data_IF_754746116284
#
_entry.id   IF_754746116284
#
_cell.length_a   1.000
_cell.length_b   1.000
_cell.length_c   1.000
_cell.angle_alpha   90.00
_cell.angle_beta   90.00
_cell.angle_gamma   90.00
#
_symmetry.space_group_name_H-M   'P 1'
#
loop_
_entity.id
_entity.type
_entity.pdbx_description
1 polymer ?
#
# COMPACT_ATOMS: atom_id res chain seq x y z
N UNK A 1 -63.14 20.45 30.12
CA UNK A 1 -61.86 19.94 29.98
C UNK A 1 -61.31 18.39 30.49
N UNK A 2 -60.49 17.75 29.65
CA UNK A 2 -59.14 18.31 28.43
C UNK A 2 -59.06 17.24 27.71
N UNK A 3 -58.55 17.45 26.67
CA UNK A 3 -58.62 16.62 25.29
C UNK A 3 -57.26 15.48 25.23
N UNK A 4 -58.01 14.80 24.40
CA UNK A 4 -57.46 14.02 23.55
C UNK A 4 -55.56 13.95 23.35
N UNK A 5 -55.00 12.70 23.59
CA UNK A 5 -53.48 12.44 22.39
C UNK A 5 -53.53 10.76 22.21
N UNK A 6 -53.96 10.67 21.26
CA UNK A 6 -53.68 9.18 20.59
C UNK A 6 -52.16 9.15 20.25
N UNK A 7 -50.94 8.24 20.45
CA UNK A 7 -50.40 8.29 19.69
C UNK A 7 -50.11 7.03 18.76
N UNK A 8 -50.47 7.60 17.83
CA UNK A 8 -50.06 7.17 16.64
C UNK A 8 -48.53 6.79 16.27
N UNK A 9 -47.90 5.81 16.81
CA UNK A 9 -46.78 5.13 16.31
C UNK A 9 -46.76 5.26 14.86
N UNK A 10 -46.51 6.27 13.83
CA UNK A 10 -45.78 6.16 12.74
C UNK A 10 -44.62 5.70 12.40
N UNK A 11 -44.46 3.99 12.67
CA UNK A 11 -43.17 3.93 12.32
C UNK A 11 -42.71 4.15 10.73
N UNK A 12 -41.81 5.18 10.78
CA UNK A 12 -41.12 5.56 9.65
C UNK A 12 -40.75 4.22 8.96
N UNK A 13 -40.87 3.28 7.82
CA UNK A 13 -39.98 1.88 7.19
C UNK A 13 -38.79 3.04 7.00
N UNK A 14 -38.25 3.48 7.42
CA UNK A 14 -36.75 3.79 7.11
C UNK A 14 -36.54 2.62 5.92
N UNK A 15 -36.73 2.43 5.03
CA UNK A 15 -35.98 1.30 4.10
C UNK A 15 -34.43 1.29 4.23
N UNK A 16 -34.04 0.44 4.91
CA UNK A 16 -32.29 -0.36 4.84
C UNK A 16 -32.51 -0.20 3.27
N UNK A 17 -31.79 0.90 2.95
CA UNK A 17 -30.63 1.19 1.84
C UNK A 17 -30.08 -0.13 2.03
N UNK A 18 -29.68 -1.04 1.75
CA UNK A 18 -28.34 -1.67 1.30
C UNK A 18 -27.77 -1.18 0.89
N UNK A 19 -27.06 0.09 1.75
CA UNK A 19 -25.76 0.55 1.21
C UNK A 19 -24.59 -0.55 0.68
N UNK A 20 -24.98 -0.88 -0.67
CA UNK A 20 -23.70 -1.85 -1.25
C UNK A 20 -22.88 -0.59 -1.34
N UNK A 21 -21.85 -0.49 -0.27
CA UNK A 21 -21.02 -0.24 -0.03
C UNK A 21 -19.88 -0.06 -1.07
N UNK A 22 -19.93 0.63 -2.32
CA UNK A 22 -19.17 0.78 -3.47
C UNK A 22 -18.24 1.54 -2.91
N UNK A 23 -16.96 0.89 -2.27
CA UNK A 23 -15.64 1.61 -1.81
C UNK A 23 -15.24 1.81 -3.16
N UNK A 24 -15.60 3.36 -3.46
CA UNK A 24 -15.06 4.01 -4.89
C UNK A 24 -13.23 4.57 -4.80
N UNK A 25 -12.65 3.43 -4.89
CA UNK A 25 -10.83 3.36 -4.82
C UNK A 25 -11.03 3.76 -6.66
N UNK A 26 -11.65 4.62 -7.18
CA UNK A 26 -11.26 4.98 -8.69
C UNK A 26 -10.66 6.03 -8.55
N UNK A 27 -9.71 6.81 -8.97
CA UNK A 27 -9.27 8.11 -8.31
C UNK A 27 -8.26 8.48 -9.56
N UNK A 28 -7.86 9.80 -9.86
CA UNK A 28 -7.02 10.84 -10.35
C UNK A 28 -6.17 11.72 -9.47
N UNK A 29 -5.16 11.38 -9.99
CA UNK A 29 -4.41 11.98 -9.06
C UNK A 29 -3.14 12.70 -9.89
N UNK A 30 -2.91 13.97 -9.30
CA UNK A 30 -2.34 14.77 -9.82
C UNK A 30 -0.96 15.83 -9.46
N UNK A 31 -1.23 15.73 -8.18
CA UNK A 31 -0.69 16.06 -6.75
C UNK A 31 0.93 15.45 -6.74
N UNK A 32 2.11 16.86 -6.45
CA UNK A 32 3.04 15.95 -6.74
C UNK A 32 3.65 15.02 -6.24
N UNK A 33 3.14 14.62 -4.76
CA UNK A 33 3.48 13.25 -4.01
C UNK A 33 2.23 13.10 -3.79
N UNK A 34 1.75 11.47 -3.11
CA UNK A 34 0.67 11.36 -2.34
C UNK A 34 1.08 9.86 -1.90
N UNK A 35 0.11 8.99 -1.55
CA UNK A 35 -0.41 7.78 -0.71
C UNK A 35 -1.34 7.33 -1.94
N UNK A 36 -1.45 5.83 -2.03
CA UNK A 36 -2.11 4.74 -2.41
C UNK A 36 -2.52 3.68 -1.30
N UNK A 37 -3.59 4.15 -1.36
CA UNK A 37 -4.07 2.65 -0.05
C UNK A 37 -5.16 1.92 -0.95
N UNK A 38 -5.33 0.67 -0.50
CA UNK A 38 -6.13 0.24 -0.66
C UNK A 38 -7.57 0.71 0.54
N UNK A 39 -8.57 0.47 -0.01
CA UNK A 39 -9.83 -0.04 1.11
C UNK A 39 -9.88 -0.48 2.03
N UNK A 40 -10.12 0.77 3.25
CA UNK A 40 -10.05 0.23 4.65
C UNK A 40 -8.30 -0.21 5.17
N UNK A 41 -7.84 -0.01 4.44
CA UNK A 41 -6.23 -0.31 4.96
C UNK A 41 -5.82 0.48 6.40
N UNK A 42 -5.26 0.03 7.39
CA UNK A 42 -4.64 -1.35 7.45
C UNK A 42 -5.30 -2.60 7.18
N UNK A 43 -7.31 -2.12 7.59
CA UNK A 43 -7.69 -3.22 7.85
C UNK A 43 -8.04 -4.01 6.35
N UNK A 44 -8.57 -5.24 6.35
CA UNK A 44 -8.82 -5.48 4.96
C UNK A 44 -10.07 -4.95 4.18
N UNK A 45 -9.79 -4.90 2.80
CA UNK A 45 -10.42 -5.06 1.74
C UNK A 45 -11.44 -5.58 1.23
N UNK A 46 -12.54 -5.07 0.81
CA UNK A 46 -13.71 -6.36 0.62
C UNK A 46 -13.41 -6.72 -0.77
N UNK A 47 -14.03 -7.84 -1.17
CA UNK A 47 -13.77 -8.73 -2.12
C UNK A 47 -15.00 -9.31 -2.80
N UNK A 48 -15.58 -9.31 -4.27
CA UNK A 48 -14.63 -8.85 -5.23
C UNK A 48 -14.07 -7.01 -5.38
N UNK A 49 -12.93 -6.68 -5.57
CA UNK A 49 -12.59 -5.07 -5.71
C UNK A 49 -12.03 -4.89 -6.70
N UNK A 50 -12.00 -3.69 -7.63
CA UNK A 50 -12.04 -3.42 -8.67
C UNK A 50 -11.59 -1.64 -8.65
N UNK A 51 -10.16 -1.17 -7.90
CA UNK A 51 -9.46 -0.10 -8.00
C UNK A 51 -8.69 0.04 -9.00
N UNK A 52 -8.75 1.73 -9.46
CA UNK A 52 -7.83 2.42 -10.18
C UNK A 52 -7.45 3.54 -10.04
N UNK A 53 -5.75 3.22 -10.23
CA UNK A 53 -5.36 4.63 -9.53
C UNK A 53 -4.24 5.42 -10.88
N UNK A 54 -5.10 6.85 -11.29
CA UNK A 54 -4.56 7.08 -12.48
C UNK A 54 -3.44 8.22 -12.24
N UNK A 55 -2.00 8.29 -12.25
CA UNK A 55 -1.43 9.25 -11.64
C UNK A 55 -0.99 9.72 -13.30
N UNK A 56 -1.60 11.24 -13.18
CA UNK A 56 -1.08 12.22 -13.85
C UNK A 56 0.44 13.10 -14.03
N UNK A 57 1.54 13.49 -14.30
CA UNK A 57 2.44 14.11 -13.93
C UNK A 57 2.70 15.05 -15.16
N UNK A 58 3.48 16.33 -14.95
CA UNK A 58 3.61 17.09 -16.03
C UNK A 58 4.87 16.38 -16.94
N UNK A 59 4.79 16.79 -17.85
CA UNK A 59 5.95 16.39 -19.14
C UNK A 59 6.94 16.55 -18.57
N UNK A 60 7.48 17.30 -18.34
CA UNK A 60 9.00 17.80 -17.63
C UNK A 60 9.07 16.98 -16.30
N UNK A 61 8.34 16.08 -15.71
CA UNK A 61 8.68 15.04 -14.78
C UNK A 61 8.30 13.71 -15.03
N UNK A 62 9.22 12.83 -14.16
CA UNK A 62 9.18 11.33 -14.19
C UNK A 62 7.75 10.75 -13.23
N UNK A 63 7.23 10.02 -13.02
CA UNK A 63 6.47 9.10 -11.95
C UNK A 63 7.49 7.77 -11.16
N UNK A 64 7.53 8.69 -9.73
CA UNK A 64 8.38 7.47 -9.11
C UNK A 64 7.18 6.76 -7.72
N UNK A 65 7.32 5.97 -8.07
CA UNK A 65 6.25 4.88 -6.66
C UNK A 65 7.41 4.16 -6.09
N UNK A 66 6.86 4.12 -5.01
CA UNK A 66 7.73 3.38 -3.56
C UNK A 66 6.60 2.55 -2.69
N UNK A 67 7.41 0.88 -2.60
CA UNK A 67 5.96 0.49 -1.92
C UNK A 67 6.59 -0.05 -0.44
N UNK A 68 5.70 0.50 0.55
CA UNK A 68 6.10 0.76 1.73
C UNK A 68 5.53 -0.50 2.36
N UNK A 69 4.28 -0.79 2.89
CA UNK A 69 3.32 -1.71 3.12
C UNK A 69 2.74 -2.23 2.19
N UNK A 70 4.11 -3.40 1.33
CA UNK A 70 3.21 -3.71 -0.14
C UNK A 70 3.14 -6.27 0.10
N UNK A 71 2.00 -6.23 0.59
CA UNK A 71 2.89 -7.77 0.16
C UNK A 71 1.43 -8.60 -0.23
N UNK A 72 1.08 -8.27 -1.66
CA UNK A 72 0.72 -8.75 -2.70
C UNK A 72 1.88 -8.93 -3.65
N UNK A 73 1.28 -10.85 -3.91
CA UNK A 73 1.75 -11.75 -5.01
C UNK A 73 0.88 -11.51 -6.20
N UNK A 74 -0.38 -11.02 -6.23
CA UNK A 74 -0.86 -10.93 -7.25
C UNK A 74 -1.82 -9.55 -7.48
N UNK A 75 -2.33 -8.93 -8.41
CA UNK A 75 -3.65 -8.43 -8.63
C UNK A 75 -3.61 -6.47 -8.95
N UNK A 76 -2.33 -6.30 -8.01
CA UNK A 76 -2.06 -5.00 -9.08
C UNK A 76 -0.89 -5.09 -10.42
N UNK A 77 -1.65 -4.78 -10.81
CA UNK A 77 -1.15 -4.27 -12.29
C UNK A 77 -0.56 -3.02 -12.48
N UNK A 78 0.88 -2.41 -13.37
CA UNK A 78 1.16 -1.32 -13.97
C UNK A 78 0.93 -1.14 -15.01
N UNK A 79 0.28 0.05 -15.40
CA UNK A 79 0.93 0.38 -17.27
C UNK A 79 1.38 2.02 -17.17
N UNK A 80 1.67 1.80 -18.18
CA UNK A 80 2.05 3.29 -18.51
C UNK A 80 1.57 3.85 -20.03
N UNK A 81 0.57 4.83 -20.21
CA UNK A 81 0.28 5.18 -21.06
C UNK A 81 0.88 7.17 -22.03
N UNK A 82 1.21 7.61 -22.94
CA UNK A 82 1.58 8.82 -23.27
C UNK A 82 0.42 9.69 -23.05
N UNK A 83 -1.18 9.35 -23.37
CA UNK A 83 -2.10 9.77 -23.17
C UNK A 83 -3.20 8.72 -22.32
N UNK A 84 -3.75 9.19 -21.59
CA UNK A 84 -4.89 8.42 -20.82
C UNK A 84 -6.54 9.11 -20.51
N UNK A 85 -7.63 8.86 -20.87
CA UNK A 85 -8.81 9.02 -21.06
C UNK A 85 -10.13 7.43 -20.97
N UNK A 86 -10.75 8.01 -20.42
CA UNK A 86 -12.10 7.13 -20.82
C UNK A 86 -12.42 6.60 -21.81
N UNK A 87 -12.13 7.43 -23.02
CA UNK A 87 -12.44 7.30 -24.58
C UNK A 87 -11.30 6.96 -25.31
N UNK A 88 -10.02 7.71 -24.83
CA UNK A 88 -8.61 7.30 -26.01
C UNK A 88 -7.76 7.38 -24.91
N UNK A 89 -7.03 5.98 -25.42
CA UNK A 89 -6.00 5.66 -24.80
C UNK A 89 -4.73 5.46 -25.82
N UNK A 90 -3.22 5.90 -25.51
CA UNK A 90 -2.21 5.82 -26.64
C UNK A 90 -0.97 5.79 -25.85
N UNK A 91 -0.34 4.93 -26.18
CA UNK A 91 1.08 4.90 -26.29
C UNK A 91 1.25 3.93 -25.09
N UNK A 92 0.18 2.79 -24.62
CA UNK A 92 0.51 1.52 -24.28
C UNK A 92 1.64 0.87 -23.51
N UNK A 93 1.91 1.05 -22.32
CA UNK A 93 3.26 0.31 -22.11
C UNK A 93 3.21 -0.84 -20.95
N UNK A 94 2.86 -1.46 -20.97
CA UNK A 94 2.91 -3.03 -19.49
C UNK A 94 3.93 -3.15 -18.68
N UNK A 95 3.96 -2.71 -17.32
CA UNK A 95 4.68 -3.19 -16.67
C UNK A 95 4.48 -4.79 -16.61
N UNK A 96 3.46 -5.23 -16.14
CA UNK A 96 2.53 -6.54 -15.83
C UNK A 96 2.63 -6.15 -14.55
N UNK A 97 2.17 -7.88 -13.74
CA UNK A 97 1.88 -8.20 -12.45
C UNK A 97 2.91 -7.46 -11.79
N UNK A 98 3.07 -6.62 -10.51
CA UNK A 98 3.52 -6.00 -9.37
C UNK A 98 3.70 -7.06 -8.28
N UNK A 99 4.65 -8.27 -8.03
CA UNK A 99 4.65 -8.68 -6.85
C UNK A 99 5.86 -8.78 -6.08
N UNK A 100 5.07 -8.93 -4.41
CA UNK A 100 6.25 -8.54 -3.58
C UNK A 100 7.08 -9.50 -3.12
N UNK A 101 7.10 -10.49 -3.82
CA UNK A 101 7.78 -11.73 -3.77
C UNK A 101 9.49 -11.29 -4.76
N UNK A 102 9.17 -10.77 -5.61
CA UNK A 102 10.08 -9.68 -6.29
C UNK A 102 10.95 -8.69 -5.59
N UNK A 103 10.20 -8.49 -4.67
CA UNK A 103 10.89 -7.63 -3.94
C UNK A 103 11.04 -6.09 -4.49
N UNK A 104 10.11 -5.22 -4.99
CA UNK A 104 10.32 -4.46 -5.73
C UNK A 104 9.88 -2.92 -5.18
N UNK A 105 11.03 -2.62 -4.35
CA UNK A 105 11.50 -1.35 -3.43
C UNK A 105 10.46 0.20 -4.47
N UNK A 106 10.50 -0.19 -5.42
CA UNK A 106 10.02 0.87 -5.96
C UNK A 106 10.26 0.46 -7.84
N UNK A 107 9.49 1.66 -8.36
CA UNK A 107 8.50 1.22 -9.91
C UNK A 107 8.98 2.77 -10.45
N UNK A 108 9.24 3.13 -11.55
CA UNK A 108 10.01 4.68 -12.04
C UNK A 108 8.83 4.39 -13.53
N UNK A 109 8.22 5.38 -13.81
CA UNK A 109 7.53 5.46 -15.07
C UNK A 109 8.30 6.75 -16.13
N UNK A 110 8.39 6.48 -17.26
CA UNK A 110 8.97 7.53 -18.16
C UNK A 110 8.11 8.39 -18.86
N UNK A 111 6.37 8.13 -18.86
CA UNK A 111 5.40 8.22 -19.60
C UNK A 111 4.84 9.54 -18.21
N UNK A 112 3.91 10.25 -18.88
CA UNK A 112 3.34 11.22 -18.21
C UNK A 112 2.16 10.87 -17.07
N UNK A 113 1.76 9.56 -17.59
CA UNK A 113 0.62 8.64 -17.30
C UNK A 113 1.05 7.61 -16.80
N UNK A 114 1.00 7.27 -15.06
CA UNK A 114 0.94 5.57 -14.83
C UNK A 114 -0.40 5.16 -14.44
N UNK A 115 -0.83 3.84 -14.96
CA UNK A 115 -2.11 4.17 -14.24
C UNK A 115 -1.82 2.37 -13.52
N UNK A 116 -2.18 2.30 -12.09
CA UNK A 116 -2.50 0.97 -11.50
C UNK A 116 -3.85 0.07 -11.19
N UNK A 117 -3.59 -0.39 -11.99
CA UNK A 117 -4.94 -1.26 -11.55
C UNK A 117 -4.66 -2.40 -10.62
N UNK A 118 -6.31 -2.32 -9.56
CA UNK A 118 -6.04 -3.90 -8.91
C UNK A 118 -6.97 -4.55 -8.67
N UNK A 119 -7.27 -5.75 -9.38
CA UNK A 119 -8.20 -6.31 -9.17
C UNK A 119 -7.77 -7.58 -8.49
N UNK A 120 -9.18 -7.95 -7.37
CA UNK A 120 -9.20 -9.29 -6.81
C UNK A 120 -10.50 -9.93 -6.86
N UNK A 121 -10.96 -11.20 -7.55
CA UNK A 121 -12.06 -11.60 -7.31
C UNK A 121 -12.27 -12.64 -6.31
N UNK A 122 -11.42 -13.48 -5.65
CA UNK A 122 -11.77 -14.09 -4.51
C UNK A 122 -10.52 -13.86 -3.58
N UNK A 123 -10.25 -14.45 -2.30
CA UNK A 123 -9.10 -14.14 -1.58
C UNK A 123 -7.87 -15.39 -1.65
N UNK A 124 -8.01 -15.79 -2.73
CA UNK A 124 -7.06 -16.89 -3.04
C UNK A 124 -5.44 -16.92 -3.05
N UNK A 125 -4.95 -17.07 -2.08
CA UNK A 125 -3.42 -16.94 -2.34
C UNK A 125 -2.85 -15.73 -2.36
N UNK A 126 -3.44 -14.61 -2.50
CA UNK A 126 -3.08 -13.38 -3.42
C UNK A 126 -1.96 -12.39 -2.16
N UNK A 127 -1.87 -12.82 -1.05
CA UNK A 127 -1.20 -12.38 0.19
C UNK A 127 0.25 -12.79 0.43
N UNK A 128 0.97 -12.78 0.36
CA UNK A 128 2.33 -13.01 1.32
C UNK A 128 1.95 -13.07 2.68
N UNK A 129 2.43 -14.60 2.87
CA UNK A 129 2.81 -14.96 4.14
C UNK A 129 3.45 -15.07 4.82
N UNK A 130 4.06 -14.11 5.33
CA UNK A 130 4.56 -13.69 6.97
C UNK A 130 4.07 -14.05 8.30
N UNK A 131 5.35 -14.54 8.88
CA UNK A 131 4.70 -15.18 10.41
C UNK A 131 4.01 -14.88 11.62
N UNK A 132 3.50 -15.39 12.45
CA UNK A 132 2.46 -15.38 13.83
C UNK A 132 0.94 -14.48 12.99
N UNK A 133 1.01 -13.89 12.66
CA UNK A 133 -0.38 -13.31 11.56
C UNK A 133 -0.72 -13.25 9.96
N UNK A 134 0.11 -14.45 10.05
CA UNK A 134 -0.19 -14.93 8.31
C UNK A 134 -1.22 -15.26 7.80
N UNK A 135 -2.34 -14.87 8.18
CA UNK A 135 -3.74 -14.68 7.69
C UNK A 135 -4.32 -13.69 7.61
N UNK A 136 -3.88 -12.37 7.73
CA UNK A 136 -4.69 -11.21 7.45
C UNK A 136 -4.50 -10.95 6.45
N UNK A 137 -5.55 -10.53 6.26
CA UNK A 137 -5.56 -9.95 4.40
C UNK A 137 -5.34 -8.38 4.66
N UNK A 138 -4.35 -7.97 4.62
CA UNK A 138 -3.64 -6.15 5.16
C UNK A 138 -3.87 -6.07 3.70
N UNK A 139 -4.68 -4.62 3.37
CA UNK A 139 -4.48 -4.24 2.43
C UNK A 139 -3.12 -3.56 1.95
N UNK A 140 -2.74 -2.55 0.96
CA UNK A 140 -1.71 -2.51 0.40
C UNK A 140 -1.40 -0.54 0.96
N UNK A 141 -0.30 0.27 1.04
CA UNK A 141 0.38 1.33 1.23
C UNK A 141 1.42 1.72 0.43
N UNK A 142 1.35 2.55 -0.37
CA UNK A 142 2.32 2.52 -1.59
C UNK A 142 2.02 4.70 -1.11
N UNK A 143 3.26 4.76 -1.95
CA UNK A 143 3.03 6.17 -2.14
C UNK A 143 4.21 6.23 -3.32
N UNK A 144 3.49 7.58 -3.81
CA UNK A 144 4.55 8.01 -5.52
C UNK A 144 5.26 9.72 -5.08
N UNK A 145 5.80 9.82 -5.76
CA UNK A 145 6.34 11.52 -6.08
C UNK A 145 6.43 11.58 -7.36
N UNK A 146 6.51 12.82 -8.26
CA UNK A 146 7.37 13.43 -9.44
C UNK A 146 8.50 13.87 -9.59
N UNK A 147 9.50 13.04 -9.75
CA UNK A 147 10.82 13.44 -9.80
C UNK A 147 11.45 14.60 -11.58
N UNK A 148 12.26 15.22 -11.52
CA UNK A 148 12.33 15.75 -12.43
C UNK A 148 13.77 14.90 -12.99
N UNK A 149 13.86 14.89 -14.46
CA UNK A 149 14.47 14.52 -15.43
C UNK A 149 15.62 13.79 -15.13
N UNK A 150 16.45 14.22 -14.30
CA UNK A 150 17.84 14.08 -13.75
C UNK A 150 17.85 14.03 -12.42
N UNK A 151 17.08 13.80 -11.78
CA UNK A 151 16.81 13.24 -10.13
C UNK A 151 16.34 11.20 -10.13
N UNK A 152 17.56 11.54 -9.10
CA UNK A 152 17.48 9.77 -8.61
C UNK A 152 15.98 9.50 -7.55
N UNK A 153 15.79 8.19 -7.80
CA UNK A 153 15.00 7.54 -7.42
C UNK A 153 15.50 7.46 -5.71
N UNK A 154 14.57 7.70 -4.45
CA UNK A 154 14.91 7.96 -2.91
C UNK A 154 15.94 6.14 -3.12
N UNK A 155 16.47 6.31 -2.29
CA UNK A 155 17.81 4.88 -1.79
C UNK A 155 17.49 4.54 -0.17
N UNK A 156 16.37 5.31 0.24
CA UNK A 156 16.14 4.85 1.79
C UNK A 156 15.05 4.05 2.02
N UNK A 157 13.97 3.91 0.57
CA UNK A 157 12.24 3.15 0.56
C UNK A 157 12.79 1.76 0.58
N UNK A 158 12.44 1.78 1.59
CA UNK A 158 11.99 0.10 2.62
C UNK A 158 10.97 -1.15 2.16
N UNK A 159 10.95 -1.95 2.54
CA UNK A 159 9.87 -2.66 2.36
C UNK A 159 9.90 -4.02 3.45
N UNK A 160 9.33 -4.78 3.54
CA UNK A 160 9.11 -5.41 5.21
C UNK A 160 10.51 -6.21 5.13
N UNK A 161 11.02 -6.64 4.28
CA UNK A 161 12.61 -7.20 4.65
C UNK A 161 13.54 -6.56 5.07
N UNK A 162 13.73 -5.69 4.38
CA UNK A 162 14.49 -4.33 5.07
C UNK A 162 14.37 -4.04 6.42
N UNK A 163 13.37 -3.90 6.64
CA UNK A 163 13.09 -3.99 8.54
C UNK A 163 12.95 -5.93 8.84
N UNK A 164 13.51 -6.61 8.50
CA UNK A 164 14.07 -8.12 9.27
C UNK A 164 12.84 -8.39 9.33
N UNK A 165 11.80 -8.40 8.70
CA UNK A 165 10.50 -8.70 9.20
C UNK A 165 9.72 -9.04 10.24
N UNK A 166 10.72 -8.05 10.95
CA UNK A 166 10.12 -7.85 12.86
C UNK A 166 9.70 -6.20 12.36
N UNK A 167 9.24 -5.73 11.84
CA UNK A 167 9.08 -4.04 11.86
C UNK A 167 8.11 -3.92 10.47
N UNK A 168 7.48 -2.50 10.32
CA UNK A 168 6.89 -2.58 9.90
C UNK A 168 7.70 -1.25 8.77
N UNK A 169 7.88 -1.17 7.58
CA UNK A 169 8.08 -0.12 6.71
C UNK A 169 7.29 1.22 7.18
N UNK A 170 7.66 2.40 6.85
CA UNK A 170 7.08 3.54 7.11
C UNK A 170 7.32 4.47 6.24
N UNK A 171 6.29 5.47 5.55
CA UNK A 171 7.31 7.08 4.73
C UNK A 171 6.76 8.15 6.28
N UNK A 172 7.30 9.06 6.23
CA UNK A 172 7.04 10.31 6.79
C UNK A 172 6.18 10.89 6.64
N UNK A 173 5.43 11.69 7.65
CA UNK A 173 4.14 12.62 6.84
C UNK A 173 4.32 13.23 5.37
N UNK A 174 5.44 13.82 4.88
CA UNK A 174 5.51 14.12 4.17
C UNK A 174 6.00 13.25 2.62
N UNK A 175 6.58 11.90 3.20
CA UNK A 175 6.84 10.99 1.97
C UNK A 175 7.99 11.16 1.56
N UNK A 176 9.29 11.83 2.46
CA UNK A 176 10.59 12.52 1.92
C UNK A 176 11.49 11.42 2.59
N UNK A 177 11.13 10.71 3.76
CA UNK A 177 11.92 9.69 4.45
C UNK A 177 11.06 8.30 4.74
N UNK A 178 12.20 7.39 4.33
CA UNK A 178 11.67 5.74 4.67
C UNK A 178 12.24 5.44 6.20
N UNK A 179 11.15 4.19 6.77
CA UNK A 179 12.00 4.16 8.44
C UNK A 179 11.31 2.78 8.76
N UNK A 180 12.11 1.98 9.45
CA UNK A 180 11.45 0.65 9.90
C UNK A 180 10.99 1.54 11.33
N UNK A 181 9.74 0.85 11.45
CA UNK A 181 8.84 0.66 12.76
C UNK A 181 9.17 -0.60 13.61
N UNK A 182 9.28 -0.96 14.46
CA UNK A 182 10.11 -2.28 14.96
C UNK A 182 8.29 -2.86 15.68
N UNK A 183 8.30 -4.00 15.52
CA UNK A 183 7.45 -4.87 16.66
C UNK A 183 8.18 -4.92 17.86
N UNK A 184 7.09 -5.15 18.88
CA UNK A 184 7.60 -5.14 20.53
C UNK A 184 8.74 -6.19 20.76
N UNK A 185 9.73 -5.77 21.78
CA UNK A 185 11.16 -6.38 21.98
C UNK A 185 12.04 -6.31 20.28
N UNK A 186 11.81 -5.75 19.23
CA UNK A 186 12.89 -5.69 18.31
C UNK A 186 12.85 -4.57 18.39
N UNK A 187 14.14 -4.01 17.75
CA UNK A 187 15.13 -2.55 17.51
C UNK A 187 15.99 -2.38 16.72
N UNK A 188 16.62 -1.10 16.43
CA UNK A 188 17.55 -1.14 15.90
C UNK A 188 17.37 -0.50 14.13
N UNK A 189 17.70 -0.39 13.49
CA UNK A 189 17.12 1.04 12.39
C UNK A 189 16.88 -0.20 11.13
N UNK A 190 16.78 -1.31 11.21
CA UNK A 190 16.46 -2.20 10.31
C UNK A 190 15.88 -3.30 10.98
N UNK A 191 15.23 -3.13 12.43
CA UNK A 191 14.86 -3.67 13.59
C UNK A 191 15.46 -5.53 13.81
N UNK A 192 16.38 -5.82 13.44
CA UNK A 192 17.36 -6.89 13.15
C UNK A 192 17.57 -6.74 14.61
N UNK A 193 17.34 -6.65 15.39
CA UNK A 193 17.88 -6.96 16.94
C UNK A 193 17.00 -7.31 18.08
N UNK A 194 17.13 -7.77 18.98
CA UNK A 194 16.36 -8.42 20.19
C UNK A 194 16.80 -8.17 21.22
N UNK A 195 16.38 -8.41 22.44
CA UNK A 195 17.21 -8.58 23.87
C UNK A 195 18.36 -9.16 23.77
N UNK A 196 18.44 -10.90 22.89
CA UNK A 196 18.90 -11.93 23.29
C UNK A 196 20.09 -11.48 21.82
N UNK A 197 19.75 -11.02 21.03
CA UNK A 197 20.02 -11.03 19.45
C UNK A 197 20.67 -9.36 19.23
N UNK A 198 21.38 -8.53 20.26
CA UNK A 198 21.57 -7.32 20.10
C UNK A 198 23.11 -6.88 20.23
N UNK A 199 23.13 -5.97 19.99
CA UNK A 199 24.44 -5.44 20.45
C UNK A 199 25.32 -5.05 22.18
N UNK A 200 24.53 -5.17 22.72
CA UNK A 200 24.16 -5.06 24.41
C UNK A 200 24.12 -6.55 24.70
N UNK A 201 23.95 -7.75 23.97
CA UNK A 201 23.83 -9.46 24.35
C UNK A 201 24.58 -10.10 24.91
N UNK A 202 24.47 -10.29 25.99
CA UNK A 202 25.50 -10.97 27.54
C UNK A 202 26.46 -11.71 26.67
N UNK A 203 25.96 -12.95 25.47
CA UNK A 203 26.23 -13.95 24.77
C UNK A 203 25.79 -13.44 22.96
N UNK A 204 26.40 -14.40 22.23
CA UNK A 204 26.44 -14.25 21.23
C UNK A 204 25.88 -15.82 20.99
N UNK A 205 24.23 -15.90 20.29
CA UNK A 205 23.49 -16.65 20.61
C UNK A 205 23.60 -17.90 18.86
N UNK A 206 24.74 -17.04 18.18
CA UNK A 206 24.88 -17.86 16.91
C UNK A 206 26.08 -18.43 17.27
N UNK A 207 25.64 -20.08 17.60
CA UNK A 207 26.70 -20.96 18.03
C UNK A 207 27.48 -21.31 16.30
N UNK A 208 27.73 -20.63 15.54
CA UNK A 208 28.75 -20.88 14.32
C UNK A 208 29.55 -19.69 14.55
N UNK A 209 29.60 -18.54 15.27
CA UNK A 209 29.92 -17.72 15.34
C UNK A 209 29.93 -16.35 14.55
N UNK A 210 29.05 -16.57 14.01
CA UNK A 210 28.67 -15.07 13.44
C UNK A 210 27.70 -14.28 14.09
N UNK A 211 27.41 -13.45 13.62
CA UNK A 211 26.80 -11.82 14.38
C UNK A 211 25.32 -12.00 13.78
N UNK A 212 24.85 -11.73 15.20
CA UNK A 212 23.33 -11.44 15.06
C UNK A 212 22.70 -10.38 14.17
N UNK A 213 21.91 -10.35 13.28
CA UNK A 213 21.64 -9.25 12.44
C UNK A 213 20.34 -9.47 11.83
#
# INVERSE_FOLDING_TARGET
>A
MWWIIIYLWIFSTQSLTTGSSTTNCRMTMKEPKGVITTPNFPDPYPVPINCQWVIEAPSDKVIAIYFTQFYMREGLRATEYAYYSPNVKMGKVEFGTINSEREPTYLVSNKPVLVLDFYVREVANIHMRVREYLLDVFGFNITYEFLSKNESVRKDACLYHHCSFTGNCYASPGYDKYYCSCFSKYFGEECQYDVECGPDASRNMCQNGGTCR
#
